data_IF_856058844225
#
_entry.id   IF_856058844225
#
_cell.length_a   1.000
_cell.length_b   1.000
_cell.length_c   1.000
_cell.angle_alpha   90.00
_cell.angle_beta   90.00
_cell.angle_gamma   90.00
#
_symmetry.space_group_name_H-M   'P 1'
#
loop_
_entity.id
_entity.type
_entity.pdbx_description
1 polymer ?
#
# COMPACT_ATOMS: atom_id res chain seq x y z
N UNK A 1 9.22 5.16 56.06
CA UNK A 1 8.04 5.54 55.35
C UNK A 1 8.21 6.26 54.01
N UNK A 2 8.49 5.57 53.28
CA UNK A 2 7.64 5.37 51.59
C UNK A 2 6.88 6.67 51.21
N UNK A 3 6.97 7.00 50.15
CA UNK A 3 6.66 6.19 48.86
C UNK A 3 7.49 6.99 48.22
N UNK A 4 8.01 5.83 46.49
CA UNK A 4 8.44 5.95 45.59
C UNK A 4 6.92 6.22 44.89
N UNK A 5 6.62 7.53 43.96
CA UNK A 5 5.99 7.65 43.13
C UNK A 5 5.90 7.66 41.74
N UNK A 6 5.99 5.75 41.35
CA UNK A 6 5.84 5.67 39.71
C UNK A 6 4.41 6.03 38.73
N UNK A 7 5.25 7.43 38.16
CA UNK A 7 4.66 8.50 37.69
C UNK A 7 4.74 7.31 35.81
N UNK A 8 3.63 5.98 35.73
CA UNK A 8 3.60 5.62 34.66
C UNK A 8 2.99 6.45 33.82
N UNK A 9 4.16 6.91 32.83
CA UNK A 9 3.62 7.48 31.41
C UNK A 9 2.42 6.14 30.40
N UNK A 10 1.69 7.07 30.82
CA UNK A 10 0.38 6.26 30.03
C UNK A 10 0.82 6.03 29.16
N UNK A 11 1.42 5.59 27.71
CA UNK A 11 1.56 5.46 26.67
C UNK A 11 0.24 5.41 26.28
N UNK A 12 -0.38 6.35 25.47
CA UNK A 12 -1.20 7.03 24.62
C UNK A 12 -0.67 6.30 23.30
N UNK A 13 -1.75 5.08 23.43
CA UNK A 13 -1.65 4.08 22.05
C UNK A 13 -2.15 5.03 21.17
N UNK A 14 -1.47 5.57 20.41
CA UNK A 14 -1.90 6.32 19.14
C UNK A 14 -2.88 5.72 18.18
N UNK A 15 -4.23 5.61 18.49
CA UNK A 15 -5.44 4.91 17.18
C UNK A 15 -5.04 5.48 16.16
N UNK A 16 -4.66 4.37 15.36
CA UNK A 16 -4.35 4.63 14.08
C UNK A 16 -5.79 5.90 13.71
N UNK A 17 -4.95 6.77 12.83
CA UNK A 17 -5.72 8.03 12.23
C UNK A 17 -6.98 7.36 11.55
N UNK A 18 -7.61 8.24 11.35
CA UNK A 18 -8.80 7.56 9.99
C UNK A 18 -8.33 7.27 8.87
N UNK A 19 -8.49 6.58 7.79
CA UNK A 19 -8.17 6.90 6.30
C UNK A 19 -8.85 8.20 5.55
N UNK A 20 -7.91 8.63 5.06
CA UNK A 20 -8.68 9.80 4.00
C UNK A 20 -9.35 9.04 3.52
N UNK A 21 -10.54 9.95 2.68
CA UNK A 21 -11.42 9.21 1.98
C UNK A 21 -11.03 8.98 0.54
N UNK A 22 -11.53 8.21 0.22
CA UNK A 22 -10.75 7.50 -1.37
C UNK A 22 -11.91 8.02 -2.12
N UNK A 23 -10.86 9.86 -2.56
CA UNK A 23 -11.64 10.11 -3.83
C UNK A 23 -11.07 9.74 -5.22
N UNK A 24 -11.36 8.41 -5.44
CA UNK A 24 -11.26 8.08 -6.40
C UNK A 24 -12.14 8.47 -7.27
N UNK A 25 -11.58 9.96 -8.54
CA UNK A 25 -12.13 9.97 -9.60
C UNK A 25 -12.69 9.02 -10.49
N UNK A 26 -13.41 8.77 -11.45
CA UNK A 26 -13.68 7.93 -12.19
C UNK A 26 -12.20 8.21 -13.33
N UNK A 27 -11.73 6.74 -13.39
CA UNK A 27 -10.64 6.89 -14.16
C UNK A 27 -10.52 7.38 -14.86
N UNK A 28 -9.80 9.30 -15.40
CA UNK A 28 -9.67 8.91 -16.94
C UNK A 28 -8.55 8.36 -17.28
N UNK A 29 -9.09 7.73 -18.58
CA UNK A 29 -9.05 6.95 -19.51
C UNK A 29 -7.73 7.02 -20.03
N UNK A 30 -6.48 8.06 -19.92
CA UNK A 30 -5.47 9.01 -20.57
C UNK A 30 -4.03 8.38 -20.64
N UNK A 31 -4.08 7.73 -19.44
CA UNK A 31 -2.14 7.10 -19.21
C UNK A 31 -2.17 6.14 -19.35
N UNK A 32 -2.63 4.75 -19.62
CA UNK A 32 -2.40 3.45 -20.61
C UNK A 32 -2.30 3.74 -21.83
N UNK A 33 -1.39 3.10 -23.09
CA UNK A 33 -1.78 3.29 -24.04
C UNK A 33 -2.84 2.85 -25.04
N UNK A 34 -3.49 3.20 -25.66
CA UNK A 34 -4.78 2.55 -26.34
C UNK A 34 -5.01 1.36 -26.03
N UNK A 35 -3.95 0.75 -26.77
CA UNK A 35 -3.75 -0.78 -26.83
C UNK A 35 -4.30 -1.22 -25.39
N UNK A 36 -3.18 -0.68 -24.68
CA UNK A 36 -3.49 -0.94 -23.05
C UNK A 36 -4.57 -1.26 -22.28
N UNK A 37 -5.34 0.29 -22.78
CA UNK A 37 -6.96 -0.01 -22.19
C UNK A 37 -8.21 -0.37 -23.27
N UNK A 38 -7.75 -0.63 -24.02
CA UNK A 38 -8.46 -1.45 -24.94
C UNK A 38 -8.65 -3.59 -24.24
N UNK A 39 -7.32 -3.43 -24.62
CA UNK A 39 -6.94 -4.83 -23.83
C UNK A 39 -7.23 -5.12 -22.09
N UNK A 40 -7.43 -4.27 -21.43
CA UNK A 40 -8.02 -4.38 -20.01
C UNK A 40 -9.43 -4.23 -20.06
N UNK A 41 -10.50 -3.66 -21.12
CA UNK A 41 -11.90 -3.16 -20.90
C UNK A 41 -12.17 -4.71 -21.89
N UNK A 42 -11.18 -5.64 -22.68
CA UNK A 42 -11.65 -6.80 -22.69
C UNK A 42 -11.67 -7.85 -22.29
N UNK A 43 -10.25 -7.98 -20.98
CA UNK A 43 -10.56 -8.94 -20.49
C UNK A 43 -10.81 -8.79 -18.59
N UNK A 44 -10.98 -7.58 -18.24
CA UNK A 44 -12.17 -7.20 -17.09
C UNK A 44 -13.12 -8.55 -16.85
N UNK A 45 -12.95 -8.62 -15.69
CA UNK A 45 -14.09 -9.70 -15.17
C UNK A 45 -14.59 -8.80 -13.47
N UNK A 46 -16.01 -9.30 -13.02
CA UNK A 46 -16.90 -8.57 -12.01
C UNK A 46 -15.75 -9.42 -10.58
N UNK A 47 -15.51 -8.68 -9.61
CA UNK A 47 -14.28 -8.94 -8.80
C UNK A 47 -15.37 -8.60 -7.20
N UNK A 48 -15.11 -8.54 -6.29
CA UNK A 48 -15.36 -8.38 -4.82
C UNK A 48 -14.24 -8.52 -4.23
N UNK A 49 -14.31 -7.12 -2.95
CA UNK A 49 -13.29 -6.60 -2.06
C UNK A 49 -13.73 -7.33 -0.80
N UNK A 50 -14.46 -8.51 -0.98
CA UNK A 50 -14.89 -9.38 0.45
C UNK A 50 -15.04 -8.65 1.70
N UNK A 51 -15.31 -7.68 1.88
CA UNK A 51 -15.24 -6.31 2.78
C UNK A 51 -16.20 -7.26 4.15
N UNK A 52 -17.50 -8.01 4.02
CA UNK A 52 -18.30 -8.10 4.84
C UNK A 52 -17.88 -9.78 5.31
N UNK A 53 -16.68 -10.15 4.48
CA UNK A 53 -16.15 -11.96 5.05
C UNK A 53 -14.72 -11.29 5.64
N UNK A 54 -14.37 -10.45 5.16
CA UNK A 54 -12.71 -9.85 6.11
C UNK A 54 -13.44 -9.04 7.03
N UNK A 55 -14.32 -8.45 7.73
CA UNK A 55 -14.82 -7.73 8.78
C UNK A 55 -14.77 -8.93 9.89
N UNK A 56 -15.31 -9.94 9.68
CA UNK A 56 -15.66 -10.94 10.46
C UNK A 56 -14.11 -12.06 10.69
N UNK A 57 -13.14 -12.10 10.11
CA UNK A 57 -11.96 -12.44 10.29
C UNK A 57 -10.70 -11.94 11.58
N UNK A 58 -10.24 -12.84 11.99
CA UNK A 58 -9.07 -11.79 12.90
C UNK A 58 -8.48 -11.16 11.83
N UNK A 59 -7.73 -10.27 12.82
CA UNK A 59 -6.62 -9.87 12.08
C UNK A 59 -5.60 -10.33 12.18
N UNK A 60 -4.51 -9.83 11.20
CA UNK A 60 -3.27 -10.98 10.59
C UNK A 60 -2.33 -10.49 12.15
N UNK A 61 -0.92 -11.45 12.29
CA UNK A 61 -0.56 -11.93 13.79
C UNK A 61 1.07 -11.18 13.60
N UNK A 62 1.41 -10.68 14.64
CA UNK A 62 2.65 -9.97 14.38
C UNK A 62 3.88 -11.53 14.15
N UNK A 63 3.41 -12.43 15.04
CA UNK A 63 4.59 -13.51 14.70
C UNK A 63 4.60 -14.33 12.79
N UNK A 64 3.49 -13.86 12.31
CA UNK A 64 3.33 -14.93 11.31
C UNK A 64 3.81 -13.52 9.69
N UNK A 65 2.59 -12.92 10.19
CA UNK A 65 2.45 -11.72 8.66
C UNK A 65 3.57 -10.34 8.90
N UNK A 66 3.61 -9.95 10.79
CA UNK A 66 4.24 -9.05 10.83
C UNK A 66 5.79 -8.91 10.62
N UNK A 67 6.37 -10.86 10.96
CA UNK A 67 7.27 -10.93 10.96
C UNK A 67 8.32 -11.00 9.62
N UNK A 68 7.34 -10.68 8.52
CA UNK A 68 7.59 -10.89 7.27
C UNK A 68 8.47 -9.33 7.15
N UNK A 69 9.40 -9.37 6.03
CA UNK A 69 10.19 -8.30 5.41
C UNK A 69 9.02 -7.52 4.74
N UNK A 70 8.36 -5.96 4.60
CA UNK A 70 7.22 -5.90 3.92
C UNK A 70 8.16 -4.70 3.31
N UNK A 71 8.30 -4.57 1.84
CA UNK A 71 7.98 -3.00 0.84
C UNK A 71 7.01 -2.42 -0.02
N UNK A 72 7.13 -0.86 -0.14
CA UNK A 72 6.03 -0.85 -0.59
C UNK A 72 6.86 0.25 -1.62
N UNK A 73 5.46 0.04 -2.45
CA UNK A 73 6.00 0.63 -4.06
C UNK A 73 4.95 2.02 -3.91
N UNK A 74 5.13 2.83 -4.19
CA UNK A 74 4.38 4.65 -3.85
C UNK A 74 4.81 5.28 -5.34
N UNK A 75 3.03 5.42 -5.53
CA UNK A 75 2.67 5.58 -6.89
C UNK A 75 2.56 7.41 -6.64
N UNK A 76 3.26 8.71 -7.29
CA UNK A 76 2.83 10.08 -6.97
C UNK A 76 1.28 10.48 -7.75
N UNK A 77 0.87 9.97 -8.87
CA UNK A 77 0.12 10.43 -9.50
C UNK A 77 -1.01 9.55 -9.80
N UNK A 78 -1.13 8.39 -8.93
CA UNK A 78 -1.86 7.48 -8.84
C UNK A 78 -3.39 8.00 -8.42
N UNK A 79 -4.78 7.92 -9.42
CA UNK A 79 -5.84 8.70 -9.35
C UNK A 79 -6.63 7.65 -8.38
N UNK A 80 -7.01 6.56 -8.43
CA UNK A 80 -7.29 5.21 -7.82
C UNK A 80 -6.94 5.42 -6.11
N UNK A 81 -5.59 5.63 -5.99
CA UNK A 81 -5.19 4.87 -4.69
C UNK A 81 -4.05 6.42 -4.77
N UNK A 82 -4.56 8.06 -3.95
CA UNK A 82 -4.06 8.63 -3.88
C UNK A 82 -2.80 8.73 -2.90
N UNK A 83 -1.80 9.40 -3.31
CA UNK A 83 -0.33 9.45 -2.89
C UNK A 83 -0.64 9.40 -0.91
N UNK A 84 -1.69 10.32 -0.56
CA UNK A 84 -1.56 10.59 1.01
C UNK A 84 -2.73 9.26 1.71
N UNK A 85 -3.19 8.90 0.61
CA UNK A 85 -3.90 7.12 1.18
C UNK A 85 -2.62 5.77 1.17
N UNK A 86 -1.97 5.94 0.56
CA UNK A 86 -0.73 5.41 0.29
C UNK A 86 0.24 5.71 1.43
N UNK A 87 0.42 7.16 2.09
CA UNK A 87 1.29 7.31 2.73
C UNK A 87 0.53 6.80 4.07
N UNK A 88 -0.56 6.85 4.32
CA UNK A 88 -1.16 6.54 5.54
C UNK A 88 -1.06 5.16 5.93
N UNK A 89 -1.46 4.56 4.44
CA UNK A 89 -1.38 2.87 4.85
C UNK A 89 0.17 2.97 5.14
N UNK A 90 1.35 3.27 5.01
CA UNK A 90 2.12 2.91 5.13
C UNK A 90 2.85 3.40 6.55
N UNK A 91 2.24 4.22 7.13
CA UNK A 91 2.77 4.56 8.12
C UNK A 91 1.79 3.69 9.38
N UNK A 92 0.54 2.93 9.38
CA UNK A 92 -0.26 2.13 9.96
C UNK A 92 0.16 0.77 9.68
N UNK A 93 0.69 1.01 8.41
CA UNK A 93 1.54 -0.69 8.97
C UNK A 93 2.69 -0.67 7.84
N UNK A 94 3.93 -0.42 9.08
CA UNK A 94 5.43 -0.33 8.55
C UNK A 94 5.95 -1.05 7.66
N UNK A 95 6.61 -0.46 6.66
CA UNK A 95 7.29 -1.55 5.88
C UNK A 95 8.99 -0.99 6.14
N UNK A 96 9.76 -1.94 5.79
CA UNK A 96 11.16 -1.87 5.48
C UNK A 96 11.63 -0.93 4.80
N UNK A 97 11.49 -1.00 3.77
CA UNK A 97 11.83 -0.06 2.39
C UNK A 97 10.53 0.16 2.22
N UNK A 98 11.22 1.53 1.20
CA UNK A 98 9.91 2.07 0.04
C UNK A 98 10.65 2.39 -0.98
N UNK A 99 9.82 2.27 -1.96
CA UNK A 99 10.43 2.50 -3.34
C UNK A 99 9.63 3.79 -3.75
N UNK A 100 9.54 4.38 -4.66
CA UNK A 100 8.88 5.60 -5.26
C UNK A 100 8.97 5.44 -6.85
N UNK A 101 8.17 4.88 -7.55
CA UNK A 101 7.76 5.17 -9.34
C UNK A 101 7.42 6.30 -9.48
N UNK A 102 8.34 7.25 -10.12
CA UNK A 102 7.45 8.61 -10.78
C UNK A 102 6.40 8.18 -11.61
N UNK A 103 5.31 8.62 -11.89
CA UNK A 103 4.42 9.17 -12.76
C UNK A 103 2.82 8.55 -12.79
N UNK A 104 1.80 8.89 -13.99
CA UNK A 104 0.68 8.48 -13.60
C UNK A 104 -0.15 7.47 -13.52
N UNK A 105 0.31 6.44 -13.17
CA UNK A 105 -0.10 5.31 -13.49
C UNK A 105 -0.60 3.94 -12.23
N UNK A 106 -1.86 3.28 -12.31
CA UNK A 106 -2.09 2.63 -11.34
C UNK A 106 -1.26 0.99 -11.78
N UNK A 107 -1.02 0.82 -12.89
CA UNK A 107 -0.29 -0.03 -13.74
C UNK A 107 0.93 -0.02 -13.83
N UNK A 108 1.80 0.15 -13.45
CA UNK A 108 3.11 0.19 -13.38
C UNK A 108 4.04 -0.95 -13.90
N UNK A 109 3.27 -2.19 -14.35
CA UNK A 109 3.30 -3.15 -15.01
C UNK A 109 3.06 -2.80 -16.86
N UNK A 110 2.58 -1.89 -17.14
CA UNK A 110 2.03 -1.71 -18.14
C UNK A 110 2.58 -0.08 -18.68
N UNK A 111 2.62 0.77 -18.05
CA UNK A 111 3.14 2.16 -18.43
C UNK A 111 4.52 2.09 -18.11
N UNK A 112 5.26 1.37 -17.02
CA UNK A 112 6.57 1.47 -16.52
C UNK A 112 7.23 -0.29 -16.35
N UNK A 113 6.89 -1.10 -17.45
CA UNK A 113 7.41 -2.38 -16.99
C UNK A 113 9.43 -2.49 -16.60
N UNK A 114 10.03 -1.69 -17.12
CA UNK A 114 11.55 -2.09 -17.07
C UNK A 114 11.79 -1.29 -15.86
N UNK A 115 11.51 -0.16 -15.26
CA UNK A 115 11.03 0.45 -13.93
C UNK A 115 11.06 -0.30 -12.70
N UNK A 116 9.52 -0.70 -13.29
CA UNK A 116 9.31 -1.58 -11.79
C UNK A 116 9.74 -3.28 -12.01
N UNK A 117 10.98 -3.74 -13.29
CA UNK A 117 11.11 -4.70 -13.15
C UNK A 117 13.00 -4.66 -12.05
N UNK A 118 13.14 -3.32 -12.80
CA UNK A 118 14.34 -2.93 -12.08
C UNK A 118 14.59 -2.31 -10.71
N UNK A 119 13.44 -2.23 -10.20
CA UNK A 119 12.94 -2.26 -8.57
C UNK A 119 12.66 -3.36 -8.03
N UNK A 120 12.23 -4.48 -8.25
CA UNK A 120 11.68 -5.65 -8.43
C UNK A 120 13.30 -6.27 -7.88
N UNK A 121 14.38 -6.19 -8.79
CA UNK A 121 15.69 -6.91 -9.00
C UNK A 121 16.28 -6.45 -7.86
N UNK A 122 16.64 -4.73 -7.44
CA UNK A 122 17.01 -4.39 -6.19
C UNK A 122 16.82 -4.88 -5.14
N UNK A 123 15.08 -4.76 -4.99
CA UNK A 123 14.81 -5.35 -3.95
C UNK A 123 14.98 -6.92 -3.58
N UNK A 124 15.08 -7.88 -4.88
CA UNK A 124 15.22 -9.15 -4.54
C UNK A 124 17.00 -9.25 -3.92
N UNK A 125 18.03 -8.58 -4.63
CA UNK A 125 19.47 -8.61 -4.53
C UNK A 125 19.60 -8.15 -3.67
N UNK A 126 19.10 -7.49 -2.58
CA UNK A 126 18.87 -6.84 -1.43
C UNK A 126 18.80 -7.83 -0.56
N UNK A 127 17.53 -8.61 -0.74
CA UNK A 127 16.87 -9.71 0.27
C UNK A 127 17.74 -10.86 0.26
N UNK A 128 18.93 -11.27 -0.90
CA UNK A 128 19.26 -12.40 -1.05
C UNK A 128 20.82 -11.67 -0.28
N UNK A 129 20.62 -12.65 0.98
CA UNK A 129 21.93 -12.80 1.73
C UNK A 129 22.39 -14.39 2.12
#
# INVERSE_FOLDING_TARGET
>A
MTTIGDGASHEDDDEPSSPPSDDSSPLDDDDATSQDWTLAKMMVRPTSFFKEDLSKRAAFSEERYGSMDKVFMLYGEDASLTLDYQRWMVKNSPVKELMEINGPDHMPLLSKPQELCQCIATIANSCIR
#
